data_IF_268752899298
#
_entry.id   IF_268752899298
#
_cell.length_a   1.000
_cell.length_b   1.000
_cell.length_c   1.000
_cell.angle_alpha   90.00
_cell.angle_beta   90.00
_cell.angle_gamma   90.00
#
_symmetry.space_group_name_H-M   'P 1'
#
loop_
_entity.id
_entity.type
_entity.pdbx_description
1 polymer ?
#
# COMPACT_ATOMS: atom_id res chain seq x y z
N UNK A 1 -44.60 10.15 18.11
CA UNK A 1 -43.42 10.20 18.92
C UNK A 1 -43.33 12.22 18.95
N UNK A 2 -44.54 12.58 19.04
CA UNK A 2 -44.58 14.48 18.98
C UNK A 2 -44.48 14.57 20.41
N UNK A 3 -43.74 14.64 21.01
CA UNK A 3 -43.51 15.39 22.45
C UNK A 3 -41.93 16.38 23.31
N UNK A 4 -41.17 16.28 21.65
CA UNK A 4 -39.75 17.29 22.16
C UNK A 4 -39.26 17.97 21.48
N UNK A 5 -40.69 18.93 21.32
CA UNK A 5 -40.45 20.15 20.25
C UNK A 5 -41.59 21.11 21.17
N UNK A 6 -40.92 21.56 22.58
CA UNK A 6 -41.78 22.86 23.02
C UNK A 6 -40.59 23.16 24.44
N UNK A 7 -39.52 23.20 24.19
CA UNK A 7 -39.25 23.70 25.34
C UNK A 7 -37.87 24.98 24.95
N UNK A 8 -38.37 25.99 24.19
CA UNK A 8 -37.22 27.12 24.05
C UNK A 8 -38.20 28.32 24.13
N UNK A 9 -38.54 28.48 25.50
CA UNK A 9 -39.32 30.15 25.78
C UNK A 9 -37.92 30.80 26.82
N UNK A 10 -37.35 32.13 26.08
CA UNK A 10 -36.82 33.05 26.95
C UNK A 10 -35.40 32.90 27.86
N UNK A 11 -34.61 32.53 26.51
CA UNK A 11 -33.14 32.75 27.20
C UNK A 11 -32.25 34.36 27.04
N UNK A 12 -32.41 35.29 28.23
CA UNK A 12 -31.68 36.30 27.87
C UNK A 12 -30.39 36.66 26.63
N UNK A 13 -30.92 37.50 25.92
CA UNK A 13 -30.04 37.95 25.03
C UNK A 13 -28.46 37.90 24.92
N UNK A 14 -27.97 38.14 26.17
CA UNK A 14 -26.92 37.83 26.04
C UNK A 14 -26.45 36.36 26.64
N UNK A 15 -27.15 35.55 27.22
CA UNK A 15 -26.57 33.72 26.89
C UNK A 15 -27.30 33.37 25.49
N UNK A 16 -27.85 33.86 24.83
CA UNK A 16 -27.90 33.67 23.10
C UNK A 16 -26.11 33.94 22.49
N UNK A 17 -25.76 35.29 22.92
CA UNK A 17 -24.43 35.71 22.33
C UNK A 17 -23.31 34.64 22.68
N UNK A 18 -23.08 34.65 24.20
CA UNK A 18 -22.38 33.89 24.58
C UNK A 18 -22.58 31.68 24.12
N UNK A 19 -23.50 31.77 23.75
CA UNK A 19 -23.83 30.00 23.26
C UNK A 19 -23.27 30.83 21.69
N UNK A 20 -24.01 31.53 20.78
CA UNK A 20 -22.84 31.48 19.46
C UNK A 20 -21.86 31.44 19.28
N UNK A 21 -21.03 32.37 20.34
CA UNK A 21 -19.24 32.53 20.31
C UNK A 21 -18.42 30.87 20.65
N UNK A 22 -19.83 30.62 21.87
CA UNK A 22 -19.21 29.49 22.35
C UNK A 22 -19.01 28.27 21.06
N UNK A 23 -20.16 27.88 20.44
CA UNK A 23 -20.39 27.35 19.27
C UNK A 23 -18.85 27.88 17.99
N UNK A 24 -18.92 28.94 17.60
CA UNK A 24 -18.02 29.50 17.18
C UNK A 24 -16.52 28.48 17.01
N UNK A 25 -16.21 29.12 19.00
CA UNK A 25 -15.00 28.89 18.84
C UNK A 25 -14.56 27.32 19.33
N UNK A 26 -15.95 26.62 19.73
CA UNK A 26 -15.90 25.04 19.22
C UNK A 26 -15.77 24.90 17.78
N UNK A 27 -16.24 25.51 17.19
CA UNK A 27 -16.13 24.66 15.39
C UNK A 27 -14.73 25.63 15.06
N UNK A 28 -14.34 26.64 15.66
CA UNK A 28 -12.89 26.70 15.25
C UNK A 28 -11.54 26.02 15.56
N UNK A 29 -11.86 25.15 17.02
CA UNK A 29 -11.02 24.19 17.41
C UNK A 29 -10.82 22.91 16.82
N UNK A 30 -12.42 22.57 16.42
CA UNK A 30 -12.67 21.42 15.82
C UNK A 30 -11.79 21.63 14.31
N UNK A 31 -11.58 23.11 13.83
CA UNK A 31 -10.92 23.23 12.41
C UNK A 31 -9.47 22.83 12.37
N UNK A 32 -8.72 23.16 13.72
CA UNK A 32 -7.47 23.14 13.32
C UNK A 32 -6.73 21.81 14.87
N UNK A 33 -7.55 20.70 14.52
CA UNK A 33 -7.39 19.47 14.54
C UNK A 33 -6.66 18.55 13.43
N UNK A 34 -5.91 19.02 12.27
CA UNK A 34 -5.71 18.60 11.51
C UNK A 34 -3.58 18.16 12.52
N UNK A 35 -4.00 16.47 12.54
CA UNK A 35 -2.77 15.81 12.64
C UNK A 35 -1.51 16.11 11.87
N UNK A 36 -0.48 16.92 12.40
CA UNK A 36 0.90 16.82 11.74
C UNK A 36 1.34 15.98 10.56
N UNK A 37 1.37 15.73 9.75
CA UNK A 37 1.98 14.61 9.15
C UNK A 37 3.49 14.32 9.07
N UNK A 38 4.20 13.18 9.34
CA UNK A 38 5.66 12.97 9.07
C UNK A 38 6.35 14.53 8.04
N UNK A 39 5.99 14.21 6.70
CA UNK A 39 6.25 15.03 5.80
C UNK A 39 6.13 16.45 6.23
N UNK A 40 5.23 17.30 7.09
CA UNK A 40 5.17 18.29 7.46
C UNK A 40 6.35 18.09 8.23
N UNK A 41 6.70 17.68 9.30
CA UNK A 41 8.32 18.28 10.03
C UNK A 41 9.56 18.20 9.03
N UNK A 42 9.14 17.16 7.68
CA UNK A 42 10.31 16.90 6.69
C UNK A 42 10.33 18.78 6.18
N UNK A 43 8.93 19.22 5.57
CA UNK A 43 8.89 20.45 5.20
C UNK A 43 9.43 21.66 6.01
N UNK A 44 9.25 21.53 7.41
CA UNK A 44 10.33 22.55 8.53
C UNK A 44 11.40 22.60 8.39
N UNK A 45 12.20 20.97 8.67
CA UNK A 45 13.53 20.69 8.23
C UNK A 45 13.56 21.80 7.16
N UNK A 46 13.62 21.46 6.17
CA UNK A 46 14.12 22.31 4.79
C UNK A 46 13.75 23.58 4.58
N UNK A 47 12.67 24.15 5.09
CA UNK A 47 12.30 25.42 5.29
C UNK A 47 13.29 26.04 6.65
N UNK A 48 13.84 25.61 7.31
CA UNK A 48 14.61 25.60 8.81
C UNK A 48 15.91 25.74 7.92
N UNK A 49 16.37 25.07 7.46
CA UNK A 49 17.66 24.91 6.33
C UNK A 49 17.77 26.23 5.94
N UNK A 50 17.02 26.24 4.89
CA UNK A 50 16.80 27.65 3.98
C UNK A 50 17.37 28.57 4.40
N UNK A 51 16.58 28.90 5.57
CA UNK A 51 16.59 30.19 6.53
C UNK A 51 17.98 30.50 7.29
N UNK A 52 18.37 29.10 7.52
CA UNK A 52 19.68 29.20 8.49
C UNK A 52 20.68 29.31 7.41
N UNK A 53 20.85 28.97 5.81
CA UNK A 53 21.42 29.06 4.81
C UNK A 53 21.61 30.27 4.47
N UNK A 54 20.18 30.88 4.50
CA UNK A 54 19.98 32.36 3.90
C UNK A 54 19.95 32.44 2.55
N UNK A 55 19.57 30.76 2.04
CA UNK A 55 18.82 30.17 0.45
C UNK A 55 17.60 29.84 0.27
N UNK A 56 17.17 30.57 -1.10
CA UNK A 56 15.70 29.85 -1.19
C UNK A 56 15.06 28.45 -0.54
N UNK A 57 13.97 28.23 -0.06
CA UNK A 57 13.69 27.17 0.04
C UNK A 57 13.74 25.56 -0.89
N UNK A 58 14.11 24.35 -0.76
CA UNK A 58 14.12 23.91 -2.27
C UNK A 58 12.80 23.33 -2.77
N UNK A 59 11.94 23.53 -4.16
CA UNK A 59 11.70 23.05 -4.59
C UNK A 59 11.03 21.18 -4.49
N UNK A 60 10.23 20.83 -4.06
CA UNK A 60 10.02 19.38 -4.14
C UNK A 60 8.98 19.03 -5.42
N UNK A 61 9.63 17.98 -6.36
CA UNK A 61 8.70 17.81 -6.89
C UNK A 61 7.06 16.81 -6.21
N UNK A 62 6.18 16.96 -7.08
CA UNK A 62 4.67 16.28 -6.99
C UNK A 62 5.35 14.48 -6.88
N UNK A 63 4.66 13.65 -6.20
CA UNK A 63 5.13 12.34 -6.41
C UNK A 63 3.66 12.20 -6.83
N UNK A 64 3.32 10.91 -8.36
CA UNK A 64 2.74 10.30 -8.82
C UNK A 64 2.42 9.15 -8.37
N UNK A 65 0.68 8.47 -8.76
CA UNK A 65 0.29 7.58 -8.44
C UNK A 65 1.31 5.88 -9.34
N UNK A 66 1.13 5.23 -8.97
CA UNK A 66 1.76 4.17 -9.65
C UNK A 66 0.68 3.08 -10.73
N UNK A 67 1.13 3.09 -12.01
CA UNK A 67 -0.12 2.77 -12.79
C UNK A 67 -0.01 1.29 -13.01
N UNK A 68 -1.11 0.87 -12.27
CA UNK A 68 -0.73 -0.67 -12.67
C UNK A 68 -2.13 -0.93 -13.33
N UNK A 69 -1.39 -1.45 -14.29
CA UNK A 69 -2.66 -2.00 -15.56
C UNK A 69 -2.91 -3.25 -15.75
N UNK A 70 -4.14 -3.52 -15.07
CA UNK A 70 -4.81 -5.08 -15.45
C UNK A 70 -4.10 -5.95 -16.63
N UNK A 71 -3.38 -6.75 -16.96
CA UNK A 71 -3.44 -7.89 -17.75
C UNK A 71 -5.13 -8.11 -18.40
N UNK A 72 -5.72 -8.24 -19.26
CA UNK A 72 -6.75 -8.54 -19.69
C UNK A 72 -6.30 -9.84 -20.15
N UNK A 73 -6.98 -10.71 -19.56
CA UNK A 73 -7.30 -12.03 -20.10
C UNK A 73 -7.78 -12.32 -21.33
N UNK A 74 -6.98 -12.65 -22.28
CA UNK A 74 -7.55 -12.90 -23.61
C UNK A 74 -8.29 -13.41 -23.53
N UNK A 75 -9.56 -13.00 -24.42
CA UNK A 75 -10.84 -13.13 -24.53
C UNK A 75 -11.31 -14.69 -24.93
N UNK A 76 -10.47 -15.61 -24.23
CA UNK A 76 -10.45 -17.06 -24.09
C UNK A 76 -11.97 -17.51 -23.91
N UNK A 77 -12.53 -18.17 -25.35
CA UNK A 77 -13.44 -18.89 -25.59
C UNK A 77 -14.20 -19.12 -24.36
N UNK A 78 -15.16 -18.43 -23.32
CA UNK A 78 -15.61 -19.25 -21.57
C UNK A 78 -16.08 -20.28 -22.55
N UNK A 79 -15.35 -21.75 -22.15
CA UNK A 79 -15.81 -23.37 -21.57
C UNK A 79 -17.02 -23.06 -20.61
N UNK A 80 -18.48 -22.39 -21.01
CA UNK A 80 -19.22 -22.02 -20.39
C UNK A 80 -19.52 -23.65 -20.53
N UNK A 81 -19.89 -24.19 -19.58
CA UNK A 81 -20.35 -25.22 -19.47
C UNK A 81 -21.63 -25.03 -19.26
N UNK A 82 -23.01 -25.58 -20.59
CA UNK A 82 -23.75 -25.01 -20.72
C UNK A 82 -25.04 -25.24 -19.52
N UNK A 83 -25.91 -24.18 -19.06
CA UNK A 83 -26.86 -24.39 -18.64
C UNK A 83 -27.91 -25.50 -18.00
N UNK A 84 -28.15 -25.85 -19.87
CA UNK A 84 -28.42 -27.40 -19.91
C UNK A 84 -27.60 -29.15 -19.24
N UNK A 85 -26.21 -28.80 -18.93
CA UNK A 85 -25.85 -29.74 -18.43
C UNK A 85 -25.86 -29.51 -16.50
N UNK A 86 -26.25 -28.27 -16.37
CA UNK A 86 -26.57 -28.66 -15.19
C UNK A 86 -27.71 -29.54 -14.46
N UNK A 87 -28.47 -29.96 -15.31
CA UNK A 87 -29.74 -30.79 -14.77
C UNK A 87 -28.91 -32.14 -14.89
N UNK A 88 -27.52 -32.15 -14.99
CA UNK A 88 -27.10 -33.97 -15.12
C UNK A 88 -26.49 -33.78 -13.71
N UNK A 89 -25.82 -32.90 -13.50
CA UNK A 89 -25.20 -32.53 -12.33
C UNK A 89 -25.70 -32.44 -11.12
N UNK A 90 -26.70 -32.35 -11.04
CA UNK A 90 -27.86 -32.23 -9.97
C UNK A 90 -27.48 -32.95 -8.66
N UNK A 91 -26.73 -34.26 -8.60
CA UNK A 91 -26.06 -34.72 -7.61
C UNK A 91 -25.02 -34.26 -7.21
N UNK A 92 -24.50 -33.61 -7.28
CA UNK A 92 -22.70 -32.88 -7.56
C UNK A 92 -22.93 -32.01 -7.06
N UNK A 93 -21.87 -31.42 -6.12
CA UNK A 93 -21.84 -30.01 -5.36
C UNK A 93 -21.32 -28.67 -6.32
N UNK A 94 -20.71 -29.23 -7.68
CA UNK A 94 -20.35 -28.74 -8.76
C UNK A 94 -21.41 -27.52 -9.24
N UNK A 95 -22.49 -28.49 -9.53
CA UNK A 95 -23.78 -27.89 -10.07
C UNK A 95 -23.80 -26.41 -9.62
N UNK A 96 -23.98 -26.03 -7.95
CA UNK A 96 -24.18 -25.23 -7.32
C UNK A 96 -23.13 -24.52 -7.82
N UNK A 97 -21.72 -24.01 -7.79
CA UNK A 97 -20.94 -23.53 -7.91
C UNK A 97 -20.97 -22.75 -9.74
N UNK A 98 -21.59 -23.61 -10.34
CA UNK A 98 -21.82 -23.05 -11.78
C UNK A 98 -22.96 -22.58 -12.03
N UNK A 99 -23.73 -22.90 -11.29
CA UNK A 99 -25.38 -22.19 -11.09
C UNK A 99 -25.22 -20.63 -10.56
N UNK A 100 -24.46 -20.70 -9.76
CA UNK A 100 -23.84 -19.06 -8.54
C UNK A 100 -23.65 -18.68 -9.62
N UNK A 101 -21.68 -18.93 -10.43
CA UNK A 101 -21.26 -17.98 -11.21
C UNK A 101 -22.20 -17.80 -12.64
N UNK A 102 -22.87 -18.39 -13.43
CA UNK A 102 -24.02 -18.22 -14.66
C UNK A 102 -24.69 -17.03 -13.84
N UNK A 103 -25.27 -17.25 -12.79
CA UNK A 103 -26.58 -15.68 -12.52
C UNK A 103 -25.68 -14.14 -12.60
N UNK A 104 -26.65 -13.91 -12.41
CA UNK A 104 -26.28 -12.33 -12.85
C UNK A 104 -25.65 -11.75 -11.98
N UNK A 105 -25.29 -11.99 -10.85
CA UNK A 105 -24.52 -12.10 -9.78
C UNK A 105 -23.14 -12.72 -10.27
N UNK A 106 -23.05 -13.37 -10.33
CA UNK A 106 -21.54 -14.37 -10.87
C UNK A 106 -21.19 -13.60 -12.26
N UNK A 107 -21.67 -12.83 -12.96
CA UNK A 107 -21.50 -12.00 -14.41
C UNK A 107 -20.89 -10.81 -13.66
N UNK A 108 -21.11 -10.15 -12.38
CA UNK A 108 -20.52 -8.71 -11.96
C UNK A 108 -19.58 -8.70 -10.78
N UNK A 109 -19.24 -10.33 -10.83
CA UNK A 109 -18.49 -10.49 -9.48
C UNK A 109 -17.12 -10.06 -9.73
N UNK A 110 -16.37 -9.84 -8.38
CA UNK A 110 -15.41 -9.29 -8.21
C UNK A 110 -14.35 -10.07 -8.54
N UNK A 111 -13.05 -9.86 -8.94
CA UNK A 111 -11.76 -10.60 -8.99
C UNK A 111 -11.43 -11.60 -7.81
N UNK A 112 -11.67 -11.08 -6.84
CA UNK A 112 -12.08 -12.04 -5.88
C UNK A 112 -12.55 -13.41 -5.62
N UNK A 113 -13.97 -13.14 -6.08
CA UNK A 113 -14.96 -13.75 -6.09
C UNK A 113 -14.41 -14.90 -7.39
N UNK A 114 -14.12 -14.39 -8.58
CA UNK A 114 -13.93 -15.23 -9.61
C UNK A 114 -12.72 -16.35 -9.82
N UNK A 115 -11.59 -15.89 -8.89
CA UNK A 115 -10.44 -16.71 -8.51
C UNK A 115 -10.98 -17.54 -7.28
N UNK A 116 -12.13 -17.43 -6.24
CA UNK A 116 -12.28 -17.99 -5.99
C UNK A 116 -13.16 -19.04 -6.44
N UNK A 117 -14.00 -18.79 -7.11
CA UNK A 117 -14.90 -19.54 -8.14
C UNK A 117 -13.59 -20.86 -8.94
N UNK A 118 -13.03 -20.51 -9.28
CA UNK A 118 -11.69 -21.12 -9.94
C UNK A 118 -11.38 -22.13 -9.45
N UNK A 119 -10.93 -21.58 -7.87
CA UNK A 119 -10.57 -22.95 -6.96
C UNK A 119 -11.29 -23.98 -6.52
N UNK A 120 -12.91 -23.01 -6.44
CA UNK A 120 -13.69 -24.40 -5.57
C UNK A 120 -14.13 -25.28 -6.58
N UNK A 121 -14.14 -24.56 -8.09
CA UNK A 121 -13.91 -25.62 -8.84
C UNK A 121 -13.37 -26.88 -9.36
N UNK A 122 -11.77 -26.15 -9.56
CA UNK A 122 -10.87 -26.98 -9.33
C UNK A 122 -11.03 -28.17 -8.31
N UNK A 123 -11.40 -28.20 -7.00
CA UNK A 123 -10.91 -28.44 -5.81
C UNK A 123 -12.42 -29.94 -5.72
N UNK A 124 -13.46 -29.44 -6.18
CA UNK A 124 -14.53 -29.97 -6.08
C UNK A 124 -14.87 -30.89 -7.55
N UNK A 125 -14.49 -30.64 -8.97
CA UNK A 125 -14.64 -31.22 -10.02
C UNK A 125 -14.36 -33.02 -10.20
N UNK A 126 -12.48 -32.75 -9.25
CA UNK A 126 -12.77 -34.50 -9.38
C UNK A 126 -13.17 -35.51 -8.48
N UNK A 127 -14.07 -35.40 -7.44
CA UNK A 127 -15.33 -35.85 -6.99
C UNK A 127 -16.53 -36.12 -7.33
N UNK A 128 -16.90 -35.32 -8.31
CA UNK A 128 -17.90 -34.63 -9.57
C UNK A 128 -17.53 -36.04 -10.63
N UNK A 129 -16.48 -36.14 -11.81
CA UNK A 129 -16.03 -36.71 -11.82
C UNK A 129 -15.89 -38.38 -11.73
N UNK A 130 -15.84 -38.54 -10.93
CA UNK A 130 -15.95 -40.27 -10.25
C UNK A 130 -17.49 -40.86 -10.23
N UNK A 131 -18.54 -39.56 -10.04
CA UNK A 131 -19.82 -40.15 -10.31
C UNK A 131 -20.14 -40.07 -11.76
N UNK A 132 -19.63 -39.73 -12.68
CA UNK A 132 -20.03 -39.30 -14.25
C UNK A 132 -19.59 -41.01 -14.90
N UNK A 133 -20.08 -41.26 -15.88
CA UNK A 133 -19.91 -41.83 -16.87
C UNK A 133 -18.49 -41.21 -17.70
N UNK A 134 -17.49 -41.89 -17.70
CA UNK A 134 -16.06 -41.22 -18.81
C UNK A 134 -16.71 -41.19 -20.44
N UNK A 135 -18.14 -41.98 -20.75
CA UNK A 135 -18.45 -41.63 -22.26
C UNK A 135 -19.38 -40.58 -22.26
N UNK A 136 -19.87 -39.78 -21.16
CA UNK A 136 -20.98 -38.88 -21.02
C UNK A 136 -20.49 -37.95 -21.39
N UNK A 137 -21.06 -37.10 -22.43
CA UNK A 137 -20.73 -35.88 -22.61
C UNK A 137 -20.11 -34.87 -21.71
N UNK A 138 -20.86 -35.10 -20.55
CA UNK A 138 -20.99 -34.03 -19.33
C UNK A 138 -19.22 -34.58 -17.90
N UNK A 139 -18.93 -35.80 -18.75
CA UNK A 139 -18.04 -36.15 -18.41
C UNK A 139 -16.71 -35.49 -19.18
N UNK A 140 -16.75 -35.83 -20.01
CA UNK A 140 -15.61 -34.83 -20.97
C UNK A 140 -15.66 -33.48 -21.19
N UNK A 141 -16.90 -32.82 -20.73
CA UNK A 141 -16.87 -31.16 -20.50
C UNK A 141 -16.13 -30.54 -19.33
N UNK A 142 -16.47 -31.63 -18.29
CA UNK A 142 -16.06 -31.05 -17.18
C UNK A 142 -14.23 -31.42 -17.02
N UNK A 143 -13.76 -32.35 -17.49
CA UNK A 143 -12.33 -33.10 -17.53
C UNK A 143 -11.77 -32.09 -18.48
N UNK A 144 -12.24 -31.32 -19.74
CA UNK A 144 -11.60 -30.46 -20.09
C UNK A 144 -11.80 -29.25 -19.43
N UNK A 145 -12.86 -28.75 -18.92
CA UNK A 145 -12.78 -26.81 -17.62
C UNK A 145 -12.31 -27.55 -16.68
N UNK A 146 -12.15 -28.56 -16.42
CA UNK A 146 -11.08 -28.58 -15.41
C UNK A 146 -10.00 -28.66 -15.53
N UNK A 147 -8.93 -28.92 -16.54
CA UNK A 147 -7.50 -28.87 -17.21
C UNK A 147 -7.34 -27.58 -17.61
N UNK A 148 -8.19 -26.85 -18.31
CA UNK A 148 -8.34 -25.63 -18.39
C UNK A 148 -7.86 -24.39 -17.49
N UNK A 149 -8.60 -24.67 -16.17
CA UNK A 149 -8.72 -23.68 -15.49
C UNK A 149 -7.56 -23.73 -14.39
N UNK A 150 -6.92 -24.98 -14.21
CA UNK A 150 -5.95 -25.34 -13.67
C UNK A 150 -4.85 -24.51 -14.48
N UNK A 151 -4.89 -24.84 -15.76
CA UNK A 151 -4.16 -23.71 -16.96
C UNK A 151 -3.79 -22.63 -16.24
N UNK A 152 -5.26 -21.74 -16.54
CA UNK A 152 -5.16 -20.44 -16.33
C UNK A 152 -5.50 -19.32 -14.93
N UNK A 153 -5.15 -20.85 -13.46
CA UNK A 153 -5.40 -20.53 -12.27
C UNK A 153 -4.47 -19.53 -11.75
N UNK A 154 -3.00 -19.54 -12.42
CA UNK A 154 -2.09 -18.33 -12.39
C UNK A 154 -2.59 -17.25 -12.93
N UNK A 155 -3.26 -17.05 -13.97
CA UNK A 155 -3.94 -15.85 -14.56
C UNK A 155 -4.82 -15.00 -13.83
N UNK A 156 -6.20 -15.92 -13.42
CA UNK A 156 -6.99 -15.58 -12.37
C UNK A 156 -6.26 -14.96 -11.23
N UNK A 157 -5.28 -15.41 -10.61
CA UNK A 157 -4.04 -14.79 -9.43
C UNK A 157 -4.08 -13.68 -9.45
N UNK A 158 -3.52 -13.40 -10.94
CA UNK A 158 -2.68 -11.90 -11.80
C UNK A 158 -3.71 -10.67 -11.61
N UNK A 159 -5.14 -11.39 -12.26
CA UNK A 159 -6.11 -10.42 -12.43
C UNK A 159 -6.79 -10.08 -11.00
N UNK A 160 -6.71 -10.78 -10.07
CA UNK A 160 -7.06 -10.92 -8.70
C UNK A 160 -6.25 -9.36 -8.13
N UNK A 161 -5.24 -9.83 -8.53
CA UNK A 161 -3.67 -8.83 -7.73
C UNK A 161 -4.19 -7.59 -8.04
N UNK A 162 -3.98 -7.60 -9.58
CA UNK A 162 -4.38 -5.92 -10.24
C UNK A 162 -5.44 -5.11 -10.34
N UNK A 163 -6.46 -5.88 -10.65
CA UNK A 163 -8.07 -5.62 -10.22
C UNK A 163 -8.73 -5.67 -9.45
N UNK A 164 -8.56 -5.92 -7.65
CA UNK A 164 -9.00 -5.85 -6.71
C UNK A 164 -8.96 -4.56 -6.02
N UNK A 165 -9.92 -4.11 -5.50
CA UNK A 165 -9.87 -2.61 -5.16
C UNK A 165 -8.80 -2.66 -3.74
N UNK A 166 -8.52 -3.39 -3.08
CA UNK A 166 -7.85 -3.39 -1.50
C UNK A 166 -6.25 -3.33 -2.01
N UNK A 167 -6.09 -4.06 -3.36
CA UNK A 167 -4.69 -4.69 -3.69
C UNK A 167 -4.37 -3.59 -4.38
N UNK A 168 -4.85 -3.13 -5.18
CA UNK A 168 -4.91 -1.99 -6.47
C UNK A 168 -4.24 -0.69 -5.41
N UNK A 169 -5.34 -0.30 -4.56
CA UNK A 169 -5.64 0.91 -3.47
C UNK A 169 -4.06 0.74 -2.66
N UNK A 170 -3.25 -0.17 -2.51
CA UNK A 170 -2.39 -0.30 -1.97
C UNK A 170 -0.63 0.50 -2.48
N UNK A 171 -1.05 0.42 -3.82
CA UNK A 171 0.05 0.81 -4.44
C UNK A 171 0.09 2.52 -4.91
N UNK A 172 -1.14 2.94 -5.02
CA UNK A 172 -1.82 4.65 -4.74
C UNK A 172 -1.45 5.35 -3.76
N UNK A 173 -1.03 6.37 -3.84
CA UNK A 173 -0.53 7.65 -3.04
C UNK A 173 -1.80 7.53 -2.09
N UNK A 174 -1.70 7.94 -0.60
CA UNK A 174 -2.96 8.23 -0.03
C UNK A 174 -2.83 10.05 0.67
N UNK A 175 -3.40 10.80 0.67
CA UNK A 175 -3.61 12.25 1.56
C UNK A 175 -2.85 12.17 2.93
N UNK A 176 -3.36 10.89 3.82
CA UNK A 176 -3.01 10.69 4.92
C UNK A 176 -1.26 9.88 5.09
N UNK A 177 -0.50 9.84 5.85
CA UNK A 177 1.21 9.18 5.80
C UNK A 177 0.76 8.46 7.19
N UNK A 178 1.64 7.02 7.37
CA UNK A 178 1.85 5.98 8.11
C UNK A 178 2.60 7.19 9.14
N UNK A 179 1.91 6.99 10.24
CA UNK A 179 2.61 8.18 11.65
C UNK A 179 3.50 6.96 12.52
N UNK A 180 3.91 7.20 13.75
CA UNK A 180 4.30 6.63 14.84
C UNK A 180 4.39 5.45 15.27
N UNK A 181 2.69 5.21 15.26
CA UNK A 181 1.88 3.83 15.49
C UNK A 181 1.95 2.99 14.12
N UNK A 182 2.55 2.13 14.74
CA UNK A 182 2.47 0.84 13.00
C UNK A 182 1.39 -0.41 13.41
N UNK A 183 -0.02 0.46 14.10
CA UNK A 183 -0.92 -0.36 13.81
C UNK A 183 -1.44 -0.67 12.77
N UNK A 184 -1.59 -2.07 12.04
CA UNK A 184 -2.11 -2.64 11.08
C UNK A 184 -0.79 -3.25 10.69
N UNK A 185 0.49 -3.09 10.82
CA UNK A 185 1.59 -3.82 10.10
C UNK A 185 1.30 -5.43 10.38
N UNK A 186 1.22 -5.99 11.75
CA UNK A 186 0.72 -7.80 11.67
C UNK A 186 0.22 -8.01 10.70
N UNK A 187 -1.20 -7.40 11.31
CA UNK A 187 -2.17 -7.64 10.38
C UNK A 187 -1.83 -7.69 8.37
N UNK A 188 -1.32 -6.58 8.38
CA UNK A 188 -0.99 -6.76 6.74
C UNK A 188 -0.14 -7.43 6.54
N UNK A 189 1.02 -8.12 7.22
CA UNK A 189 2.23 -8.87 7.01
C UNK A 189 1.51 -10.87 6.79
N UNK A 190 0.46 -10.69 8.02
CA UNK A 190 -0.57 -11.95 8.11
C UNK A 190 -1.45 -11.81 6.72
N UNK A 191 -1.84 -11.19 6.44
CA UNK A 191 -2.82 -11.41 4.72
C UNK A 191 -2.13 -11.25 3.72
N UNK A 192 -0.88 -10.21 3.55
CA UNK A 192 0.35 -10.34 2.64
C UNK A 192 1.07 -12.12 2.47
N UNK A 193 1.14 -12.63 3.56
CA UNK A 193 1.48 -14.17 4.13
C UNK A 193 0.24 -14.80 3.61
N UNK A 194 -0.67 -15.14 3.81
CA UNK A 194 -1.56 -15.58 3.15
C UNK A 194 -2.00 -15.93 1.43
N UNK A 195 -1.55 -14.47 1.17
CA UNK A 195 -1.77 -13.98 -0.24
C UNK A 195 -0.57 -15.14 -0.92
N UNK A 196 0.36 -14.65 -0.68
CA UNK A 196 2.10 -15.35 -1.22
C UNK A 196 1.55 -17.10 -0.89
N UNK A 197 1.22 -17.19 0.28
CA UNK A 197 0.96 -18.88 0.46
C UNK A 197 -0.10 -19.49 -0.86
N UNK A 198 -0.94 -19.04 -0.40
CA UNK A 198 -2.50 -19.11 -1.82
C UNK A 198 -1.30 -19.05 -3.33
N UNK A 199 -0.59 -18.14 -3.67
CA UNK A 199 0.20 -18.16 -4.69
C UNK A 199 1.28 -19.13 -5.02
N UNK A 200 1.94 -19.45 -4.24
CA UNK A 200 2.93 -20.78 -3.90
C UNK A 200 1.60 -22.18 -4.00
N UNK A 201 0.89 -22.39 -3.55
CA UNK A 201 0.02 -23.49 -3.61
C UNK A 201 -0.66 -23.48 -5.11
N UNK A 202 -0.61 -22.33 -5.69
CA UNK A 202 -1.38 -22.16 -7.11
C UNK A 202 -0.16 -22.47 -7.68
N UNK A 203 1.51 -22.17 -8.29
CA UNK A 203 2.14 -22.80 -8.70
C UNK A 203 2.69 -23.93 -8.62
N UNK A 204 2.53 -24.90 -7.07
CA UNK A 204 2.83 -25.88 -7.06
C UNK A 204 1.83 -27.07 -7.27
N UNK A 205 0.75 -26.34 -7.93
CA UNK A 205 -0.33 -27.47 -8.11
C UNK A 205 -1.06 -28.11 -7.35
N UNK A 206 -0.90 -27.33 -6.10
CA UNK A 206 -1.28 -28.20 -4.55
C UNK A 206 -2.91 -27.43 -4.19
N UNK A 207 -3.87 -27.25 -5.19
CA UNK A 207 -5.19 -26.76 -5.10
C UNK A 207 -5.75 -27.49 -4.04
N UNK A 208 -5.80 -28.55 -3.57
CA UNK A 208 -6.67 -28.87 -2.47
C UNK A 208 -6.06 -28.39 -1.17
N UNK A 209 -4.99 -27.70 -1.09
CA UNK A 209 -4.54 -27.09 0.48
C UNK A 209 -5.14 -25.48 0.22
N UNK A 210 -5.93 -25.20 -1.29
CA UNK A 210 -5.63 -23.77 -0.94
C UNK A 210 -7.29 -23.57 0.47
N UNK A 211 -6.93 -22.53 1.07
CA UNK A 211 -8.08 -22.18 1.86
C UNK A 211 -8.92 -20.88 0.87
N UNK A 212 -9.99 -20.65 0.77
CA UNK A 212 -10.50 -19.52 -0.30
C UNK A 212 -10.68 -19.01 0.85
N UNK A 213 -11.23 -19.03 2.32
CA UNK A 213 -11.38 -17.82 3.06
C UNK A 213 -10.65 -17.09 3.16
N UNK A 214 -9.15 -17.35 3.27
CA UNK A 214 -7.97 -16.37 3.41
C UNK A 214 -8.02 -15.33 2.46
N UNK A 215 -8.72 -15.47 1.36
CA UNK A 215 -8.88 -14.69 0.27
C UNK A 215 -9.44 -13.52 0.81
N UNK A 216 -10.89 -13.30 1.52
CA UNK A 216 -11.66 -12.13 1.77
C UNK A 216 -10.74 -11.98 3.41
N UNK A 217 -10.81 -12.63 4.15
CA UNK A 217 -10.03 -12.32 5.71
C UNK A 217 -8.97 -11.42 5.40
N UNK A 218 -7.54 -11.57 3.86
CA UNK A 218 -7.02 -10.87 3.69
C UNK A 218 -7.04 -9.29 3.19
N UNK A 219 -8.34 -9.77 2.42
CA UNK A 219 -8.66 -8.25 2.03
C UNK A 219 -9.34 -7.16 2.93
N UNK A 220 -10.09 -8.25 3.88
CA UNK A 220 -10.38 -7.08 5.01
C UNK A 220 -10.05 -6.57 5.88
N UNK A 221 -8.80 -7.31 6.09
CA UNK A 221 -7.35 -6.62 7.31
C UNK A 221 -6.68 -5.41 6.22
N UNK A 222 -6.30 -5.86 4.58
CA UNK A 222 -6.32 -4.70 3.79
C UNK A 222 -6.94 -3.17 3.56
N UNK A 223 -8.41 -3.64 3.49
CA UNK A 223 -8.73 -2.76 3.62
C UNK A 223 -9.48 -2.14 4.68
N UNK A 224 -8.89 -2.29 5.97
CA UNK A 224 -9.69 -2.21 7.52
C UNK A 224 -8.60 -1.57 7.34
N UNK A 225 -7.27 -1.16 7.53
CA UNK A 225 -6.12 -0.71 8.06
C UNK A 225 -5.37 0.01 7.24
N UNK A 226 -5.25 -0.27 5.96
CA UNK A 226 -4.67 0.26 5.06
C UNK A 226 -3.43 1.15 5.30
N UNK A 227 -2.52 -0.36 6.18
CA UNK A 227 -0.95 0.15 6.30
C UNK A 227 -0.48 0.43 5.22
N UNK A 228 -0.68 -1.01 4.37
CA UNK A 228 0.22 -0.80 2.97
C UNK A 228 0.06 0.83 1.91
N UNK A 229 -1.11 1.24 2.08
CA UNK A 229 -0.98 2.07 0.97
C UNK A 229 -0.35 3.34 1.77
N UNK A 230 -0.26 3.88 3.53
CA UNK A 230 0.02 4.74 4.05
C UNK A 230 1.48 4.42 4.58
N UNK A 231 2.19 3.13 3.94
CA UNK A 231 3.46 2.84 4.15
C UNK A 231 4.23 3.53 3.07
N UNK A 232 3.67 2.79 1.58
CA UNK A 232 4.11 2.85 0.40
C UNK A 232 3.99 4.77 0.60
N UNK A 233 3.26 5.16 0.48
CA UNK A 233 3.03 6.77 0.45
C UNK A 233 4.03 7.59 1.29
N UNK A 234 4.71 7.04 2.39
CA UNK A 234 5.55 7.52 3.45
C UNK A 234 6.88 7.22 3.19
N UNK A 235 6.88 5.94 2.75
CA UNK A 235 8.48 5.91 2.43
C UNK A 235 8.95 6.41 0.47
N UNK A 236 8.30 6.70 0.04
CA UNK A 236 8.13 7.66 -1.57
C UNK A 236 8.27 9.00 -1.32
N UNK A 237 7.05 9.71 -0.21
CA UNK A 237 7.77 10.63 0.05
C UNK A 237 9.13 11.25 0.81
N UNK A 238 9.70 10.40 1.77
CA UNK A 238 10.41 10.83 2.47
C UNK A 238 11.98 10.46 1.51
N UNK A 239 11.85 9.09 1.28
CA UNK A 239 12.82 9.20 -0.42
C UNK A 239 12.86 10.17 -1.16
N UNK A 240 12.23 11.03 -1.44
CA UNK A 240 12.40 12.10 -2.45
C UNK A 240 13.13 13.13 -1.60
N UNK A 241 12.51 13.53 -0.53
CA UNK A 241 12.47 14.38 0.48
C UNK A 241 13.82 14.64 0.50
N UNK A 242 14.39 13.73 1.05
CA UNK A 242 15.86 13.17 1.33
C UNK A 242 17.11 13.39 0.14
N UNK A 243 16.58 12.84 -1.28
CA UNK A 243 16.91 13.32 -2.46
C UNK A 243 16.71 14.78 -2.52
N UNK A 244 15.89 15.69 -2.60
CA UNK A 244 15.85 16.53 -2.63
C UNK A 244 16.35 17.37 -1.89
N UNK A 245 16.34 17.34 -0.71
CA UNK A 245 17.38 18.55 0.28
C UNK A 245 18.65 17.68 0.24
N UNK A 246 19.46 16.45 0.33
CA UNK A 246 20.52 16.31 -0.11
C UNK A 246 21.75 16.77 -1.19
N UNK A 247 20.76 16.94 -2.52
CA UNK A 247 20.78 17.58 -3.67
C UNK A 247 21.15 19.36 -3.29
N UNK A 248 20.19 19.86 -2.89
CA UNK A 248 20.13 21.39 -2.65
C UNK A 248 21.71 21.14 -1.50
N UNK A 249 21.66 20.50 -0.30
CA UNK A 249 22.96 21.34 0.13
C UNK A 249 23.97 20.57 -0.96
N UNK A 250 24.20 19.92 -1.15
CA UNK A 250 24.87 19.65 -2.36
C UNK A 250 25.91 20.85 -2.68
N UNK A 251 25.15 21.79 -3.04
CA UNK A 251 25.19 23.36 -3.88
C UNK A 251 25.91 24.56 -2.74
N UNK A 252 25.89 23.63 -1.62
CA UNK A 252 26.23 24.82 -0.50
C UNK A 252 27.89 25.00 -0.49
N UNK A 253 28.64 25.91 -0.29
CA UNK A 253 29.95 25.20 -0.38
C UNK A 253 30.22 25.71 1.28
N UNK A 254 30.86 24.72 1.46
CA UNK A 254 31.01 24.68 3.16
C UNK A 254 32.20 25.61 3.37
N UNK A 255 33.44 25.51 2.55
CA UNK A 255 34.62 26.23 3.06
C UNK A 255 33.72 28.10 3.32
N UNK A 256 33.38 27.98 2.61
CA UNK A 256 32.46 29.64 2.98
C UNK A 256 31.53 29.62 4.53
N UNK A 257 30.47 28.25 4.19
CA UNK A 257 30.11 27.96 5.62
C UNK A 257 30.90 28.01 6.78
N UNK A 258 31.44 27.14 6.63
CA UNK A 258 32.66 26.80 7.87
C UNK A 258 33.78 27.93 8.27
N UNK A 259 33.47 28.73 7.50
CA UNK A 259 34.67 29.88 7.99
C UNK A 259 34.56 30.40 9.80
N UNK A 260 35.45 30.29 10.39
CA UNK A 260 35.59 30.79 11.90
C UNK A 260 35.48 31.60 12.55
N UNK A 261 36.15 33.07 11.29
CA UNK A 261 36.16 34.08 11.70
C UNK A 261 34.47 34.78 10.96
N UNK A 262 34.11 34.58 10.00
CA UNK A 262 32.92 34.89 9.41
C UNK A 262 31.63 34.24 9.91
N UNK A 263 30.92 33.19 9.97
CA UNK A 263 30.02 32.14 9.79
C UNK A 263 29.89 31.21 10.98
N UNK A 264 30.80 30.88 11.93
CA UNK A 264 31.18 30.40 12.68
C UNK A 264 29.23 30.31 13.64
N UNK A 265 29.11 31.10 13.95
CA UNK A 265 27.70 31.46 14.03
C UNK A 265 26.68 30.88 13.48
N UNK A 266 26.48 30.82 12.39
CA UNK A 266 25.63 30.82 11.27
C UNK A 266 25.97 28.37 11.15
N UNK A 267 27.24 28.03 10.92
CA UNK A 267 27.51 27.18 11.43
C UNK A 267 26.90 26.30 12.57
N UNK A 268 26.87 26.81 13.55
CA UNK A 268 26.00 26.04 14.73
C UNK A 268 24.35 26.02 14.45
N UNK A 269 23.80 27.05 14.02
CA UNK A 269 22.59 26.95 14.11
C UNK A 269 22.31 25.71 12.80
N UNK A 270 23.04 25.94 11.64
CA UNK A 270 22.46 24.60 10.28
C UNK A 270 22.82 23.70 11.23
N UNK A 271 23.85 23.46 12.02
CA UNK A 271 23.78 22.40 12.74
C UNK A 271 22.82 22.09 13.90
N UNK A 272 22.14 22.68 14.81
CA UNK A 272 20.93 22.98 15.30
C UNK A 272 20.05 22.27 15.16
N UNK A 273 19.33 22.86 13.47
CA UNK A 273 18.57 22.45 12.48
C UNK A 273 18.48 21.20 12.80
N UNK A 274 19.68 20.40 12.33
CA UNK A 274 19.91 19.22 11.90
C UNK A 274 19.70 18.12 13.16
N UNK A 275 20.36 18.66 13.86
CA UNK A 275 19.55 18.03 15.31
C UNK A 275 18.61 17.41 15.75
N UNK A 276 17.84 18.75 15.47
CA UNK A 276 16.38 18.98 16.25
C UNK A 276 15.40 18.12 15.41
N UNK A 277 15.55 18.32 14.00
CA UNK A 277 14.59 17.75 13.06
C UNK A 277 15.18 16.48 12.61
N UNK A 278 16.08 16.01 11.93
CA UNK A 278 16.45 15.05 11.34
C UNK A 278 17.15 13.91 12.26
N UNK A 279 17.78 14.26 13.14
CA UNK A 279 18.64 13.24 14.38
C UNK A 279 17.43 12.83 14.82
N UNK A 280 17.05 13.63 15.75
CA UNK A 280 15.87 13.52 17.05
C UNK A 280 14.28 13.06 16.18
N UNK A 281 14.23 13.22 15.33
CA UNK A 281 12.71 12.80 14.50
C UNK A 281 12.54 12.33 13.21
N UNK A 282 13.30 12.86 11.72
CA UNK A 282 13.14 12.31 10.87
C UNK A 282 13.85 11.21 10.82
N UNK A 283 15.31 11.07 11.27
CA UNK A 283 15.91 9.79 11.27
C UNK A 283 15.13 8.31 11.95
N UNK A 284 14.49 8.75 13.47
CA UNK A 284 14.06 7.55 14.07
C UNK A 284 12.99 6.96 13.02
N UNK A 285 12.31 8.28 12.25
CA UNK A 285 10.77 8.01 11.88
C UNK A 285 11.28 7.05 10.53
N UNK A 286 12.30 7.45 9.98
CA UNK A 286 12.76 6.27 8.81
C UNK A 286 12.86 5.33 9.06
N UNK A 287 13.66 4.91 10.55
CA UNK A 287 14.23 3.75 10.67
C UNK A 287 13.12 2.77 10.81
N UNK A 288 11.92 3.24 11.52
CA UNK A 288 10.25 2.89 11.81
C UNK A 288 9.66 2.06 10.23
N UNK A 289 10.12 3.19 9.63
CA UNK A 289 9.53 2.80 7.71
C UNK A 289 10.19 1.54 7.14
N UNK A 290 11.62 1.69 7.55
CA UNK A 290 12.84 0.80 6.77
C UNK A 290 12.40 -1.15 7.56
N UNK A 291 12.35 -0.68 9.02
CA UNK A 291 11.48 -1.94 9.85
C UNK A 291 10.49 -2.65 9.30
N UNK A 292 9.89 -2.02 8.98
CA UNK A 292 8.32 -2.45 8.59
C UNK A 292 8.23 -2.95 7.08
N UNK A 293 9.28 -2.01 6.24
CA UNK A 293 9.53 -2.64 4.68
C UNK A 293 10.42 -3.84 4.89
N UNK A 294 11.08 -4.34 5.83
CA UNK A 294 11.98 -5.32 6.00
C UNK A 294 11.33 -6.71 6.04
N UNK A 295 10.18 -6.64 6.81
CA UNK A 295 8.92 -7.38 7.20
C UNK A 295 8.12 -8.08 5.87
N UNK A 296 7.54 -6.17 5.08
CA UNK A 296 7.03 -6.80 3.97
C UNK A 296 7.35 -7.25 2.82
N UNK A 297 8.53 -7.15 2.43
CA UNK A 297 9.22 -6.89 1.33
C UNK A 297 9.50 -8.56 0.48
N UNK A 298 9.94 -9.37 1.59
CA UNK A 298 9.51 -10.88 1.11
C UNK A 298 8.27 -11.08 0.63
N UNK A 299 7.49 -10.73 0.80
CA UNK A 299 5.95 -10.94 0.83
C UNK A 299 5.41 -10.41 -0.19
N UNK A 300 5.72 -8.94 -0.44
CA UNK A 300 5.62 -7.76 -2.06
C UNK A 300 6.59 -9.12 -2.96
N UNK A 301 7.30 -9.53 -2.91
CA UNK A 301 8.37 -10.22 -4.19
C UNK A 301 8.04 -11.19 -4.37
N UNK A 302 7.51 -12.31 -3.51
CA UNK A 302 6.66 -13.22 -3.68
C UNK A 302 4.88 -12.81 -4.42
N UNK A 303 4.77 -12.47 -3.74
CA UNK A 303 3.27 -11.83 -5.05
C UNK A 303 3.12 -11.12 -6.01
N UNK A 304 3.63 -10.02 -6.32
CA UNK A 304 3.87 -8.96 -7.22
C UNK A 304 5.16 -9.67 -8.12
N UNK A 305 6.31 -9.96 -7.72
CA UNK A 305 7.05 -10.10 -8.64
C UNK A 305 6.63 -11.53 -9.80
N UNK A 306 6.55 -11.70 -11.12
CA UNK A 306 6.77 -12.82 -11.48
C UNK A 306 8.19 -13.29 -12.76
N UNK A 307 8.24 -14.59 -12.84
CA UNK A 307 9.31 -15.16 -13.31
C UNK A 307 9.28 -14.49 -15.18
N UNK A 308 8.05 -14.06 -15.53
CA UNK A 308 7.74 -13.95 -16.89
C UNK A 308 7.68 -12.69 -17.48
N UNK A 309 8.21 -12.11 -18.80
CA UNK A 309 8.81 -10.87 -19.30
C UNK A 309 7.49 -9.99 -19.41
N UNK A 310 6.60 -9.50 -18.09
CA UNK A 310 5.86 -8.54 -18.30
C UNK A 310 5.93 -7.49 -17.54
N UNK A 311 5.80 -6.27 -18.58
CA UNK A 311 6.06 -5.08 -17.93
C UNK A 311 5.43 -4.44 -16.44
N UNK A 312 6.22 -4.88 -15.42
CA UNK A 312 5.49 -4.45 -14.07
C UNK A 312 6.01 -3.46 -13.82
N UNK A 313 5.38 -2.41 -13.52
CA UNK A 313 5.52 -1.00 -12.92
C UNK A 313 5.73 -1.29 -11.32
N UNK A 314 5.66 -2.09 -10.92
CA UNK A 314 6.28 -2.62 -9.55
C UNK A 314 7.78 -3.28 -9.21
N UNK A 315 8.38 -3.79 -10.53
CA UNK A 315 9.57 -4.79 -10.55
C UNK A 315 10.35 -3.74 -9.89
N UNK A 316 10.65 -2.33 -10.61
CA UNK A 316 11.82 -1.68 -9.89
C UNK A 316 11.69 -1.31 -8.73
N UNK A 317 10.34 -1.33 -8.14
CA UNK A 317 9.91 -0.94 -6.37
C UNK A 317 10.09 -1.67 -5.61
N UNK A 318 10.42 -3.50 -6.44
CA UNK A 318 10.42 -4.56 -5.03
C UNK A 318 11.70 -5.50 -5.93
N UNK A 319 12.42 -5.40 -6.61
CA UNK A 319 14.02 -5.85 -6.85
C UNK A 319 14.74 -5.18 -6.03
N UNK A 320 15.98 -6.03 -5.22
CA UNK A 320 16.93 -5.06 -4.46
C UNK A 320 17.89 -4.87 -5.61
N UNK A 321 17.94 -5.51 -6.53
CA UNK A 321 19.19 -4.49 -7.27
C UNK A 321 18.51 -3.39 -8.21
N UNK A 322 17.87 -2.67 -8.17
CA UNK A 322 17.28 -1.93 -8.76
C UNK A 322 17.26 -0.28 -8.21
N UNK A 323 17.78 0.53 -8.33
CA UNK A 323 18.12 1.85 -7.76
C UNK A 323 17.09 2.21 -7.54
N UNK A 324 15.79 2.14 -7.77
CA UNK A 324 14.02 2.30 -7.65
C UNK A 324 13.39 1.47 -6.47
N UNK A 325 14.28 0.93 -6.01
CA UNK A 325 13.28 -0.04 -4.90
C UNK A 325 13.12 0.42 -3.43
N UNK A 326 12.59 0.47 -2.97
CA UNK A 326 11.91 0.97 -2.10
C UNK A 326 12.47 0.79 -0.27
N UNK A 327 13.03 -0.20 -0.06
CA UNK A 327 13.75 -0.20 1.22
C UNK A 327 14.86 0.28 0.92
N UNK A 328 15.91 -0.04 -0.33
CA UNK A 328 17.21 -0.20 -0.75
C UNK A 328 17.31 2.03 -1.37
N UNK A 329 16.29 2.48 -1.35
CA UNK A 329 15.84 3.82 -1.65
C UNK A 329 15.88 4.89 -0.70
N UNK A 330 15.16 4.04 -0.08
CA UNK A 330 14.70 4.63 1.10
C UNK A 330 16.38 5.20 2.23
N UNK A 331 17.05 3.59 2.21
CA UNK A 331 18.37 3.47 3.19
C UNK A 331 19.22 3.98 2.75
N UNK A 332 19.31 4.05 1.06
CA UNK A 332 20.46 4.97 0.39
C UNK A 332 20.36 5.98 0.13
N UNK A 333 19.07 6.70 0.23
CA UNK A 333 18.81 8.64 0.44
C UNK A 333 19.32 8.54 1.65
N UNK A 334 18.54 8.66 2.95
CA UNK A 334 18.81 8.26 4.38
C UNK A 334 20.57 8.65 4.37
N UNK A 335 20.89 7.66 3.98
CA UNK A 335 22.29 7.22 3.90
C UNK A 335 23.46 8.45 3.22
N UNK A 336 22.79 8.86 2.36
CA UNK A 336 23.68 9.78 1.49
C UNK A 336 23.77 11.16 1.92
N UNK A 337 22.31 11.53 2.62
CA UNK A 337 21.82 12.41 3.39
C UNK A 337 22.90 12.79 4.58
N UNK A 338 22.78 11.79 5.75
CA UNK A 338 24.42 11.91 6.22
C UNK A 338 25.67 11.78 6.37
N UNK A 339 25.96 11.16 5.19
CA UNK A 339 27.63 11.50 4.11
C UNK A 339 27.54 12.89 4.36
N UNK A 340 26.51 14.13 3.85
CA UNK A 340 26.73 14.77 3.64
C UNK A 340 26.93 16.25 4.96
N UNK A 341 26.17 15.31 6.08
CA UNK A 341 26.25 15.83 7.55
C UNK A 341 27.97 15.29 8.13
N UNK A 342 28.05 14.44 7.87
CA UNK A 342 29.59 14.33 8.12
C UNK A 342 30.64 14.54 7.48
N UNK A 343 31.03 15.51 6.58
CA UNK A 343 31.53 16.47 5.73
C UNK A 343 31.33 17.48 6.32
N UNK A 344 30.01 18.06 6.53
CA UNK A 344 30.08 19.10 7.15
C UNK A 344 30.46 19.14 8.79
N UNK A 345 30.39 18.88 9.19
CA UNK A 345 30.72 18.46 10.73
C UNK A 345 32.63 18.29 10.94
N UNK A 346 33.00 17.59 9.96
CA UNK A 346 34.45 17.17 9.74
C UNK A 346 35.06 19.03 9.49
N UNK A 347 34.18 19.81 8.34
CA UNK A 347 34.91 20.98 7.87
C UNK A 347 35.20 22.16 8.60
N UNK A 348 33.28 21.78 9.47
CA UNK A 348 33.56 23.15 10.46
C UNK A 348 33.89 22.84 11.36
N UNK A 349 34.64 22.23 12.26
CA UNK A 349 35.35 21.60 13.55
C UNK A 349 34.21 21.33 14.26
N UNK A 350 32.79 21.41 14.41
CA UNK A 350 31.85 21.22 15.30
C UNK A 350 31.89 19.60 15.66
N UNK A 351 31.74 19.65 16.66
CA UNK A 351 31.66 18.47 17.45
C UNK A 351 30.47 17.17 17.39
N UNK A 352 31.25 16.41 16.13
CA UNK A 352 29.47 15.46 15.68
C UNK A 352 29.01 14.89 16.79
N UNK A 353 27.76 14.35 17.27
CA UNK A 353 27.57 13.53 18.32
C UNK A 353 27.99 12.01 18.56
#
# INVERSE_FOLDING_TARGET
>A
MNHLFNNFKTVSGKHKRVFVYLTMLVSILLTTACSEQPSDTYHEYQSRLANALSSPVPTNAQLTNIKLTPQLLLSQTQLNVSILQLAQLSSCALSTLIAQHNSQLGKVATPATKLIYQIEFIKTAPTCLRTLDKTSNSYQQIQAALHYKQAQLPAYFMQFLYAEAELKQSWQLTHYELDTNLNGLVETELALQQLANIKNQITAEQYQQINTHHIYKSLEQLNRFNFNQALITAVRKQTLLNNVTTNYLADIDLTSLCNPIKNKKQAHIVSNVFKKYYLAQLQPYQAQLTGALERLMPYYRAIWLQNDHVDNALAPMLQPSQSNNLLNGLKQSAKEHVIWWQRFYKTCEISPI
#
